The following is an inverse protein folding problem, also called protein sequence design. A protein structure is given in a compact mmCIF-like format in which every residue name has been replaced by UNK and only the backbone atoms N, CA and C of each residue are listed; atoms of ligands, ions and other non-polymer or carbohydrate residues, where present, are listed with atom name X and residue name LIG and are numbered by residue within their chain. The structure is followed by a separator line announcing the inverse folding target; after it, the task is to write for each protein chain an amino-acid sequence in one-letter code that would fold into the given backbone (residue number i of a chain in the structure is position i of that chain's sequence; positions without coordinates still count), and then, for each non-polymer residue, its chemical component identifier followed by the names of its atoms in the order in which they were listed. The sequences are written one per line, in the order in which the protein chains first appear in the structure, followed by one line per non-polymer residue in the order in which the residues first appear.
data_IF_422748009499
#
_entry.id   IF_422748009499
#
_cell.length_a   1.000
_cell.length_b   1.000
_cell.length_c   1.000
_cell.angle_alpha   90.00
_cell.angle_beta   90.00
_cell.angle_gamma   90.00
#
_symmetry.space_group_name_H-M   'P 1'
#
loop_
_entity.id
_entity.type
_entity.pdbx_description
1 polymer ?
#
# COMPACT_ATOMS: atom_id res chain seq x y z
N UNK A 1 41.76 -37.26 -51.26
CA UNK A 1 42.37 -36.14 -50.77
C UNK A 1 41.04 -35.10 -50.10
N UNK A 2 40.29 -35.42 -49.09
CA UNK A 2 39.38 -34.28 -49.20
C UNK A 2 39.32 -33.40 -47.67
N UNK A 3 39.73 -32.40 -47.47
CA UNK A 3 40.09 -31.61 -46.24
C UNK A 3 38.63 -31.36 -45.24
N UNK A 4 38.53 -31.73 -44.26
CA UNK A 4 38.12 -31.10 -43.31
C UNK A 4 37.74 -29.97 -42.89
N UNK A 5 37.14 -28.89 -43.33
CA UNK A 5 37.07 -27.76 -42.30
C UNK A 5 36.24 -28.17 -41.19
N UNK A 6 36.51 -28.27 -39.97
CA UNK A 6 35.84 -27.90 -38.62
C UNK A 6 35.53 -26.30 -38.42
N UNK A 7 34.16 -26.12 -38.15
CA UNK A 7 33.38 -24.78 -37.92
C UNK A 7 33.16 -25.20 -36.18
N UNK A 8 34.11 -24.39 -35.88
CA UNK A 8 33.59 -23.91 -34.50
C UNK A 8 32.54 -23.40 -34.20
N UNK A 9 31.84 -23.07 -33.78
CA UNK A 9 30.46 -22.94 -33.31
C UNK A 9 30.77 -21.34 -32.07
N UNK A 10 31.28 -20.67 -31.52
CA UNK A 10 31.75 -20.12 -30.59
C UNK A 10 30.89 -19.47 -29.80
N UNK A 11 29.27 -20.04 -28.96
CA UNK A 11 28.92 -19.87 -28.20
C UNK A 11 28.65 -19.06 -27.32
N UNK A 12 28.74 -17.50 -27.70
CA UNK A 12 29.32 -16.57 -26.67
C UNK A 12 28.23 -16.43 -25.39
N UNK A 13 28.01 -16.83 -24.65
CA UNK A 13 26.87 -17.13 -23.47
C UNK A 13 27.02 -15.69 -22.75
N UNK A 14 26.48 -14.52 -23.14
CA UNK A 14 26.47 -13.07 -22.00
C UNK A 14 25.52 -13.70 -21.18
N UNK A 15 26.35 -14.26 -19.84
CA UNK A 15 25.20 -13.96 -18.82
C UNK A 15 25.31 -12.26 -18.79
N UNK A 16 24.21 -11.67 -18.99
CA UNK A 16 24.01 -10.31 -18.59
C UNK A 16 23.68 -10.26 -17.24
N UNK A 17 24.21 -10.30 -15.88
CA UNK A 17 23.50 -10.16 -14.60
C UNK A 17 23.25 -8.96 -14.31
N UNK A 18 21.87 -8.51 -14.48
CA UNK A 18 21.06 -7.32 -14.58
C UNK A 18 21.08 -7.49 -13.21
N UNK A 19 22.40 -6.80 -12.33
CA UNK A 19 22.00 -6.06 -10.97
C UNK A 19 20.79 -5.87 -10.49
N UNK A 20 20.26 -5.83 -9.47
CA UNK A 20 18.99 -5.15 -9.33
C UNK A 20 18.73 -4.24 -9.43
N UNK A 21 18.01 -2.93 -10.03
CA UNK A 21 18.13 -1.43 -10.48
C UNK A 21 17.40 -1.18 -9.00
N UNK A 22 18.87 -0.35 -7.96
CA UNK A 22 18.48 0.03 -6.96
C UNK A 22 17.99 1.65 -7.30
N UNK A 23 16.66 2.01 -7.68
CA UNK A 23 15.99 3.35 -7.94
C UNK A 23 14.48 2.94 -7.10
N UNK A 24 15.18 2.80 -5.94
CA UNK A 24 13.99 2.59 -4.80
C UNK A 24 14.58 3.09 -3.57
N UNK A 25 15.34 4.22 -3.32
CA UNK A 25 15.79 4.77 -1.89
C UNK A 25 14.65 5.49 -1.00
N UNK A 26 13.90 5.66 -1.41
CA UNK A 26 12.03 5.87 -0.82
C UNK A 26 11.55 4.71 -0.29
N UNK A 27 11.51 4.53 0.99
CA UNK A 27 10.50 3.28 1.41
C UNK A 27 9.12 2.87 0.63
N UNK A 28 9.61 1.74 -0.04
CA UNK A 28 8.64 1.11 -0.44
C UNK A 28 7.28 0.46 0.97
N UNK A 29 6.31 1.01 0.62
CA UNK A 29 5.09 0.74 1.00
C UNK A 29 4.83 -0.74 1.77
N UNK A 30 4.19 -0.81 3.11
CA UNK A 30 3.80 -2.05 3.32
C UNK A 30 3.09 -2.95 2.82
N UNK A 31 3.22 -3.85 2.71
CA UNK A 31 1.78 -5.02 2.26
C UNK A 31 0.68 -4.71 2.63
N UNK A 32 0.23 -4.57 3.76
CA UNK A 32 -1.02 -4.11 4.37
C UNK A 32 -1.13 -2.78 4.30
N UNK A 33 -0.74 -1.67 4.11
CA UNK A 33 -0.54 -0.57 3.81
C UNK A 33 -1.28 -0.20 2.40
N UNK A 34 0.15 -0.98 1.29
CA UNK A 34 -0.82 -0.99 0.05
C UNK A 34 -2.06 -1.52 -0.01
N UNK A 35 -2.19 -3.06 0.15
CA UNK A 35 -3.28 -3.47 -0.06
C UNK A 35 -4.82 -2.83 0.87
N UNK A 36 -4.27 -2.33 2.06
CA UNK A 36 -5.13 -1.23 3.10
C UNK A 36 -6.16 0.47 1.07
N UNK A 37 -4.41 0.62 1.28
CA UNK A 37 -5.07 1.73 0.28
C UNK A 37 -5.09 1.60 -1.45
N UNK A 38 -5.10 0.33 -1.53
CA UNK A 38 -5.80 -0.13 -2.79
C UNK A 38 -7.34 -0.16 -2.96
N UNK A 39 -7.66 0.46 -4.45
CA UNK A 39 -8.87 0.45 -4.38
C UNK A 39 -9.38 -1.19 -5.19
N UNK A 40 -8.27 -1.50 -6.75
CA UNK A 40 -8.12 -2.51 -7.10
C UNK A 40 -6.93 -3.17 -6.96
N UNK A 41 -7.08 -4.64 -6.72
CA UNK A 41 -5.74 -5.49 -6.72
C UNK A 41 -6.20 -6.58 -7.98
N UNK A 42 -5.16 -6.68 -8.81
CA UNK A 42 -5.09 -7.68 -9.88
C UNK A 42 -4.27 -8.34 -9.57
N UNK A 43 -4.31 -10.05 -10.53
CA UNK A 43 -3.28 -10.69 -10.68
C UNK A 43 -3.95 -11.31 -11.94
N UNK A 44 -2.91 -10.94 -12.83
CA UNK A 44 -2.75 -10.88 -14.08
C UNK A 44 -1.64 -11.81 -15.17
N UNK A 45 -1.76 -11.66 -16.32
CA UNK A 45 -0.71 -12.14 -17.26
C UNK A 45 -0.75 -11.17 -18.32
N UNK A 46 0.72 -10.50 -17.99
CA UNK A 46 0.94 -9.74 -19.57
C UNK A 46 1.36 -10.52 -21.02
N UNK A 47 0.23 -9.59 -21.83
CA UNK A 47 0.02 -10.27 -23.20
C UNK A 47 -0.06 -8.86 -24.09
N UNK A 48 0.61 -9.45 -25.79
CA UNK A 48 0.68 -8.22 -26.33
C UNK A 48 -0.89 -8.55 -27.37
N UNK A 49 -1.17 -7.22 -27.30
CA UNK A 49 -2.68 -6.97 -27.95
C UNK A 49 -2.51 -5.95 -29.14
N UNK A 50 -2.93 -6.19 -30.16
CA UNK A 50 -2.32 -5.16 -31.28
C UNK A 50 -1.53 -3.89 -30.63
N UNK A 51 -0.16 -4.45 -30.84
CA UNK A 51 1.18 -3.98 -30.35
C UNK A 51 1.30 -3.77 -29.31
N UNK A 52 0.41 -3.69 -28.79
CA UNK A 52 0.11 -3.05 -27.11
C UNK A 52 0.48 -4.00 -25.65
N UNK A 53 1.38 -3.98 -24.97
CA UNK A 53 1.24 -5.00 -23.70
C UNK A 53 0.48 -4.57 -22.64
N UNK A 54 -0.70 -5.19 -22.85
CA UNK A 54 -1.97 -5.35 -21.49
C UNK A 54 -1.84 -6.33 -20.68
N UNK A 55 -2.12 -6.48 -19.50
CA UNK A 55 -2.22 -7.07 -18.75
C UNK A 55 -3.81 -7.88 -18.49
N UNK A 56 -3.66 -9.20 -18.95
CA UNK A 56 -5.10 -9.74 -19.00
C UNK A 56 -5.15 -10.02 -17.48
N UNK A 57 -6.16 -10.10 -17.09
CA UNK A 57 -6.85 -9.70 -16.02
C UNK A 57 -7.39 -11.71 -15.46
N UNK A 58 -6.39 -12.14 -14.06
CA UNK A 58 -6.64 -13.84 -14.43
C UNK A 58 -7.48 -13.76 -12.98
N UNK A 59 -7.61 -12.97 -12.50
CA UNK A 59 -8.14 -13.01 -10.99
C UNK A 59 -8.13 -11.51 -10.54
N UNK A 60 -9.14 -10.80 -10.08
CA UNK A 60 -9.67 -9.85 -9.29
C UNK A 60 -9.10 -10.15 -7.37
N UNK A 61 -8.01 -9.68 -6.95
CA UNK A 61 -8.11 -9.99 -5.99
C UNK A 61 -8.97 -9.34 -4.29
N UNK A 62 -9.39 -7.72 -5.26
CA UNK A 62 -9.60 -6.79 -4.13
C UNK A 62 -10.76 -5.84 -5.12
N UNK A 63 -11.70 -5.71 -4.85
CA UNK A 63 -12.06 -4.05 -5.33
C UNK A 63 -13.08 -5.12 -6.46
N UNK A 64 -13.79 -4.33 -7.56
CA UNK A 64 -14.54 -4.16 -8.38
C UNK A 64 -13.86 -4.31 -9.90
N UNK A 65 -13.30 -5.10 -11.21
CA UNK A 65 -13.06 -4.81 -12.35
C UNK A 65 -14.36 -4.34 -13.12
N UNK A 66 -14.09 -3.30 -13.57
CA UNK A 66 -15.03 -2.88 -14.78
C UNK A 66 -13.88 -1.81 -15.66
N UNK A 67 -14.02 -2.34 -17.28
CA UNK A 67 -13.12 -1.40 -18.34
C UNK A 67 -13.63 0.65 -17.96
N UNK A 68 -14.98 0.41 -17.52
CA UNK A 68 -15.31 2.02 -17.13
C UNK A 68 -14.57 2.86 -15.90
N UNK A 69 -14.07 1.67 -15.27
CA UNK A 69 -13.64 2.53 -13.92
C UNK A 69 -12.16 3.01 -14.75
N UNK A 70 -11.68 2.85 -15.63
CA UNK A 70 -10.26 3.26 -15.86
C UNK A 70 -10.27 4.73 -17.05
N UNK A 71 -9.29 5.19 -16.64
CA UNK A 71 -9.41 6.53 -17.20
C UNK A 71 -8.70 6.48 -18.85
N UNK A 72 -7.91 5.77 -19.35
CA UNK A 72 -8.00 4.72 -20.34
C UNK A 72 -8.63 3.18 -20.44
N UNK A 73 -9.94 3.35 -20.90
CA UNK A 73 -10.90 1.88 -21.07
C UNK A 73 -9.90 1.23 -21.85
N UNK A 74 -9.47 -0.34 -21.12
CA UNK A 74 -8.58 -1.21 -21.71
C UNK A 74 -9.40 -2.20 -22.78
N UNK A 75 -9.41 -2.99 -23.63
CA UNK A 75 -10.07 -4.17 -23.93
C UNK A 75 -11.38 -5.07 -22.33
N UNK A 76 -11.99 -5.71 -22.39
CA UNK A 76 -12.61 -6.08 -21.83
C UNK A 76 -11.97 -7.72 -21.09
N UNK A 77 -11.39 -7.33 -20.21
CA UNK A 77 -10.76 -8.32 -19.66
C UNK A 77 -8.97 -8.03 -19.36
N UNK A 78 -8.95 -6.91 -19.60
CA UNK A 78 -7.54 -6.14 -19.29
C UNK A 78 -7.59 -5.14 -18.41
N UNK A 79 -6.32 -4.79 -18.23
CA UNK A 79 -5.64 -3.71 -17.64
C UNK A 79 -4.74 -3.24 -18.73
N UNK A 80 -4.53 -1.81 -18.14
CA UNK A 80 -3.29 -1.43 -18.98
C UNK A 80 -1.81 -1.37 -17.80
N UNK A 81 -1.00 -2.10 -18.18
CA UNK A 81 0.00 -1.89 -16.88
C UNK A 81 1.20 -0.99 -17.45
N UNK A 82 1.36 -0.19 -18.11
CA UNK A 82 2.22 1.13 -18.60
C UNK A 82 1.86 2.00 -18.13
N UNK A 83 3.01 2.72 -18.00
CA UNK A 83 3.67 4.26 -17.06
C UNK A 83 3.74 4.22 -15.62
N UNK A 84 4.42 2.72 -15.53
CA UNK A 84 5.41 3.01 -13.79
C UNK A 84 6.59 2.65 -14.29
N UNK A 85 8.23 2.91 -14.19
CA UNK A 85 9.04 2.76 -14.96
C UNK A 85 9.68 1.54 -14.69
N UNK A 86 8.99 0.21 -14.36
CA UNK A 86 9.55 -0.60 -13.91
C UNK A 86 8.76 -1.69 -15.26
N UNK A 87 8.19 -1.20 -16.02
CA UNK A 87 6.69 -1.46 -16.83
C UNK A 87 7.81 -1.82 -18.42
N UNK A 88 8.90 -1.09 -18.97
CA UNK A 88 10.07 -1.42 -19.65
C UNK A 88 10.62 -2.89 -20.15
N UNK A 89 10.74 -3.18 -18.73
CA UNK A 89 11.10 -4.80 -18.42
C UNK A 89 9.80 -5.83 -18.40
N UNK A 90 8.73 -5.54 -18.83
CA UNK A 90 7.50 -6.64 -18.67
C UNK A 90 7.92 -7.53 -20.08
N UNK A 91 7.96 -8.62 -19.43
CA UNK A 91 7.81 -9.46 -21.04
C UNK A 91 6.65 -10.47 -21.31
N UNK A 92 6.05 -10.03 -22.56
CA UNK A 92 5.05 -11.40 -22.87
C UNK A 92 4.51 -12.49 -22.28
N UNK A 93 3.62 -12.76 -21.68
CA UNK A 93 3.60 -14.33 -20.93
C UNK A 93 3.84 -13.68 -19.01
N UNK A 94 4.57 -13.14 -18.95
CA UNK A 94 4.40 -12.62 -17.08
C UNK A 94 3.18 -13.16 -16.62
N UNK A 95 4.07 -12.87 -15.34
CA UNK A 95 2.56 -13.02 -14.22
C UNK A 95 2.70 -12.07 -13.17
N UNK A 96 1.69 -11.40 -13.19
CA UNK A 96 1.75 -9.79 -12.26
C UNK A 96 1.24 -9.58 -11.28
N UNK A 97 1.10 -9.04 -10.45
CA UNK A 97 -0.09 -8.62 -9.38
C UNK A 97 0.42 -7.17 -9.86
N UNK A 98 -0.75 -6.03 -9.99
CA UNK A 98 -1.02 -4.52 -10.32
C UNK A 98 -2.28 -4.07 -8.88
N UNK A 99 -1.72 -3.11 -8.02
CA UNK A 99 -1.81 -2.28 -7.13
C UNK A 99 -2.72 -1.28 -7.77
N UNK A 100 -4.15 -1.00 -7.48
CA UNK A 100 -4.08 0.77 -8.39
C UNK A 100 -4.54 1.54 -6.93
N UNK A 101 -3.90 2.23 -6.68
CA UNK A 101 -4.32 3.13 -4.65
C UNK A 101 -4.69 4.38 -5.29
N UNK A 102 -5.20 5.04 -4.71
CA UNK A 102 -5.86 6.29 -4.63
C UNK A 102 -5.29 7.68 -4.70
N UNK A 103 -3.79 7.55 -5.04
CA UNK A 103 -3.07 8.89 -5.04
C UNK A 103 -2.98 9.42 -6.19
N UNK A 104 -3.04 8.84 -7.35
CA UNK A 104 -3.14 8.59 -8.99
C UNK A 104 -4.43 8.96 -9.83
N UNK A 105 -5.03 10.06 -9.46
CA UNK A 105 -6.11 10.45 -9.41
C UNK A 105 -6.21 11.58 -10.38
N UNK A 106 -7.18 11.33 -11.84
CA UNK A 106 -7.23 12.37 -12.71
C UNK A 106 -8.71 12.78 -11.69
N UNK A 107 -8.72 14.14 -12.08
CA UNK A 107 -10.09 14.65 -11.47
C UNK A 107 -11.32 13.68 -11.80
N UNK A 108 -11.85 13.07 -12.32
CA UNK A 108 -12.96 12.42 -12.67
C UNK A 108 -13.14 10.94 -11.37
N UNK A 109 -11.88 10.63 -10.79
CA UNK A 109 -11.93 9.66 -9.56
C UNK A 109 -11.44 7.79 -10.25
N UNK A 110 -11.39 8.04 -11.96
CA UNK A 110 -10.82 6.84 -12.30
C UNK A 110 -9.51 6.52 -12.13
N UNK A 111 -9.27 4.80 -12.30
CA UNK A 111 -8.15 4.20 -11.90
C UNK A 111 -7.25 5.08 -13.12
N UNK A 112 -5.65 5.24 -13.46
CA UNK A 112 -5.51 4.97 -14.49
C UNK A 112 -4.53 4.44 -14.71
N UNK A 113 -3.16 4.40 -13.46
CA UNK A 113 -1.68 3.34 -13.55
C UNK A 113 -1.84 2.19 -11.96
N UNK A 114 -1.20 1.32 -12.22
CA UNK A 114 -1.03 1.25 -11.35
C UNK A 114 0.17 1.51 -10.17
N UNK A 115 -0.04 2.04 -9.29
CA UNK A 115 0.59 2.20 -8.21
C UNK A 115 2.43 1.69 -8.20
N UNK A 116 1.82 0.48 -7.78
CA UNK A 116 2.69 -0.83 -7.71
C UNK A 116 2.46 -1.97 -8.34
N UNK A 117 3.50 -2.99 -9.38
CA UNK A 117 3.61 -4.28 -9.92
C UNK A 117 4.16 -4.92 -9.23
N UNK A 118 3.77 -6.16 -9.23
CA UNK A 118 4.91 -7.20 -8.38
C UNK A 118 4.79 -8.08 -9.20
N UNK A 119 6.39 -8.46 -10.13
CA UNK A 119 6.37 -9.56 -11.28
C UNK A 119 6.67 -10.98 -10.18
N UNK A 120 5.79 -11.61 -11.01
CA UNK A 120 6.17 -13.04 -10.66
C UNK A 120 7.05 -14.09 -11.34
N UNK A 121 8.49 -13.95 -10.44
CA UNK A 121 9.02 -14.87 -11.58
C UNK A 121 9.04 -16.40 -10.81
N UNK A 122 9.42 -17.26 -11.71
CA UNK A 122 9.58 -18.68 -11.50
C UNK A 122 8.47 -19.32 -10.44
N UNK A 123 7.31 -18.56 -10.38
CA UNK A 123 5.48 -18.96 -10.05
C UNK A 123 6.07 -18.36 -7.80
N UNK A 124 7.05 -17.54 -7.71
CA UNK A 124 7.40 -16.94 -6.80
C UNK A 124 7.09 -15.71 -7.38
N UNK A 125 6.82 -15.24 -5.69
CA UNK A 125 6.58 -13.67 -5.59
C UNK A 125 7.53 -12.45 -4.63
N UNK A 126 8.39 -12.07 -5.54
CA UNK A 126 9.59 -11.08 -4.36
C UNK A 126 9.26 -9.65 -4.19
N UNK A 127 8.25 -9.54 -2.90
CA UNK A 127 8.10 -8.18 -2.28
C UNK A 127 8.58 -7.34 -2.05
N UNK A 128 9.25 -6.33 -2.34
CA UNK A 128 10.06 -5.26 -1.45
C UNK A 128 9.76 -5.01 -0.62
N UNK A 129 10.73 -5.58 0.71
CA UNK A 129 10.66 -4.74 2.27
C UNK A 129 11.38 -3.90 2.49
N UNK A 130 11.40 -2.80 3.15
CA UNK A 130 11.97 -2.42 3.51
C UNK A 130 13.23 -3.10 4.62
N UNK A 131 14.73 -2.70 4.25
CA UNK A 131 15.95 -2.92 5.21
C UNK A 131 15.91 -4.48 5.14
N UNK A 132 15.49 -5.62 4.45
CA UNK A 132 15.71 -6.46 4.56
C UNK A 132 15.60 -7.56 3.18
N UNK A 133 16.83 -8.64 2.96
CA UNK A 133 16.01 -9.03 1.35
C UNK A 133 14.68 -9.71 1.35
N UNK A 134 14.09 -9.83 0.62
CA UNK A 134 12.72 -9.75 0.11
C UNK A 134 12.56 -10.95 0.16
N UNK A 135 11.71 -11.25 1.34
CA UNK A 135 10.88 -12.55 1.73
C UNK A 135 10.37 -13.41 0.21
N UNK A 136 11.16 -13.81 0.00
CA UNK A 136 10.17 -14.28 -1.79
C UNK A 136 9.13 -15.39 -1.15
N UNK A 137 8.23 -15.36 -1.84
CA UNK A 137 7.19 -16.44 -1.50
C UNK A 137 6.37 -17.20 -2.63
N UNK A 138 5.69 -18.04 -2.63
CA UNK A 138 4.85 -18.84 -3.60
C UNK A 138 4.27 -17.63 -4.23
N UNK A 139 3.35 -17.90 -5.52
CA UNK A 139 1.76 -16.82 -5.56
C UNK A 139 0.46 -17.14 -4.61
N UNK A 140 0.69 -18.34 -3.92
CA UNK A 140 -0.62 -19.16 -3.54
C UNK A 140 -0.10 -18.07 -1.79
N UNK A 141 0.97 -18.50 -1.25
CA UNK A 141 1.42 -17.48 -0.20
C UNK A 141 0.85 -16.08 -0.11
N UNK A 142 1.54 -15.34 -1.26
CA UNK A 142 0.97 -14.30 -1.67
C UNK A 142 -0.10 -13.78 -1.46
N UNK A 143 -1.06 -14.69 -2.45
CA UNK A 143 -2.14 -14.33 -2.66
C UNK A 143 -3.12 -14.79 -1.17
N UNK A 144 -3.03 -15.60 -0.55
CA UNK A 144 -3.41 -15.87 0.83
C UNK A 144 -3.34 -14.62 1.59
N UNK A 145 -1.75 -14.08 1.91
CA UNK A 145 -1.52 -12.71 2.88
C UNK A 145 -2.29 -11.73 2.06
N UNK A 146 -2.76 -11.58 1.11
CA UNK A 146 -3.97 -10.35 0.39
C UNK A 146 -4.92 -10.83 0.64
N UNK A 147 -5.58 -11.56 0.71
CA UNK A 147 -6.46 -12.37 1.23
C UNK A 147 -6.75 -12.09 2.47
N UNK A 148 -5.91 -12.82 3.46
CA UNK A 148 -5.80 -12.13 4.74
C UNK A 148 -6.17 -10.91 5.23
N UNK A 149 -5.60 -9.84 5.03
CA UNK A 149 -5.13 -8.29 4.78
C UNK A 149 -6.71 -7.74 4.33
N UNK A 150 -7.75 -8.43 3.51
CA UNK A 150 -9.05 -8.05 2.75
C UNK A 150 -10.11 -8.65 3.58
N UNK A 151 -9.76 -9.72 4.31
CA UNK A 151 -11.09 -10.13 4.89
C UNK A 151 -11.56 -8.96 5.90
N UNK A 152 -12.40 -8.56 6.27
CA UNK A 152 -13.20 -7.81 7.12
C UNK A 152 -12.42 -7.83 8.20
N UNK A 153 -11.82 -7.21 9.00
CA UNK A 153 -11.67 -7.59 10.62
C UNK A 153 -13.30 -7.86 11.26
N UNK A 154 -13.43 -8.64 10.94
CA UNK A 154 -14.85 -9.51 11.44
C UNK A 154 -13.76 -10.69 12.15
N UNK A 155 -12.91 -10.31 12.85
CA UNK A 155 -13.01 -10.88 14.12
C UNK A 155 -14.13 -10.35 14.81
N UNK A 156 -14.99 -10.89 14.96
CA UNK A 156 -16.00 -10.45 15.96
C UNK A 156 -15.18 -9.64 16.93
N UNK A 157 -15.52 -8.43 16.95
CA UNK A 157 -14.83 -6.54 17.48
C UNK A 157 -14.25 -7.68 18.98
N UNK A 158 -12.96 -8.10 18.93
CA UNK A 158 -12.16 -7.98 20.43
C UNK A 158 -12.53 -6.92 21.09
N UNK A 159 -13.36 -6.85 21.80
CA UNK A 159 -14.07 -5.64 22.43
C UNK A 159 -12.81 -4.63 22.81
N UNK A 160 -13.35 -3.73 22.18
CA UNK A 160 -12.00 -2.81 21.52
C UNK A 160 -11.46 -1.82 22.68
N UNK A 161 -11.96 -2.20 23.13
CA UNK A 161 -11.79 -1.90 25.17
C UNK A 161 -10.32 -2.61 25.51
N UNK A 162 -10.04 -3.49 24.65
CA UNK A 162 -8.53 -4.07 24.88
C UNK A 162 -7.63 -3.87 24.03
N UNK A 163 -7.89 -2.59 23.18
CA UNK A 163 -6.72 -2.14 22.47
C UNK A 163 -6.30 -1.34 23.56
N UNK A 164 -4.80 -2.00 23.68
CA UNK A 164 -3.98 -0.98 24.22
C UNK A 164 -3.47 -0.01 22.95
N UNK A 165 -3.48 0.88 23.31
CA UNK A 165 -3.06 2.02 21.86
C UNK A 165 -1.20 2.30 22.35
N UNK A 166 -1.34 2.26 23.45
CA UNK A 166 0.00 3.37 23.97
C UNK A 166 1.58 2.60 23.26
N UNK A 167 1.99 3.59 23.10
CA UNK A 167 3.42 3.39 22.70
C UNK A 167 3.82 3.98 21.46
N UNK A 168 4.87 3.75 20.68
CA UNK A 168 5.44 4.58 19.61
C UNK A 168 3.98 4.56 18.18
N UNK A 169 4.15 5.55 17.79
CA UNK A 169 3.50 5.33 15.98
C UNK A 169 4.21 6.31 15.51
N UNK A 170 3.78 6.37 14.14
CA UNK A 170 4.50 7.07 12.78
C UNK A 170 2.81 8.68 12.65
N UNK A 171 3.12 9.68 12.23
CA UNK A 171 1.70 10.21 11.48
C UNK A 171 2.21 10.54 10.37
N UNK A 172 2.11 10.38 9.37
CA UNK A 172 2.09 10.32 7.89
C UNK A 172 0.81 11.59 7.73
N UNK A 173 1.41 12.87 7.43
CA UNK A 173 0.62 13.86 7.06
C UNK A 173 0.39 13.97 5.21
N UNK A 174 -0.81 14.48 4.89
CA UNK A 174 -1.18 14.61 3.28
C UNK A 174 0.23 14.99 2.60
N UNK A 175 0.87 15.88 2.32
CA UNK A 175 2.13 16.87 2.46
C UNK A 175 3.28 15.77 2.34
N UNK A 176 3.18 14.50 2.75
CA UNK A 176 4.55 13.63 2.80
C UNK A 176 5.25 13.54 3.53
N UNK A 177 4.77 14.80 4.61
CA UNK A 177 5.71 14.64 6.25
C UNK A 177 5.38 13.38 7.40
N UNK A 178 6.55 12.79 7.76
CA UNK A 178 6.39 12.19 8.92
C UNK A 178 6.31 12.62 10.54
N UNK A 179 6.32 12.34 11.45
CA UNK A 179 5.71 13.10 12.85
C UNK A 179 6.04 11.66 13.55
N UNK A 180 7.30 11.24 14.86
CA UNK A 180 6.53 10.77 15.79
C UNK A 180 6.01 11.17 16.39
N UNK A 181 5.48 9.73 16.75
CA UNK A 181 4.19 10.01 17.76
C UNK A 181 4.33 8.95 19.12
N UNK A 182 3.89 9.73 20.31
CA UNK A 182 3.61 8.94 21.43
C UNK A 182 2.39 8.48 21.52
N UNK A 183 1.60 7.65 21.36
CA UNK A 183 0.22 7.43 22.73
C UNK A 183 0.46 6.98 23.98
N UNK A 184 -0.37 7.70 25.13
CA UNK A 184 0.52 7.47 26.31
C UNK A 184 -0.72 7.25 27.17
N UNK A 185 -1.03 6.08 28.06
CA UNK A 185 -2.60 5.93 28.16
C UNK A 185 -2.91 6.91 29.60
N UNK A 186 -3.66 7.14 29.78
CA UNK A 186 -4.35 8.35 30.82
C UNK A 186 -4.90 7.18 31.85
N UNK A 187 -5.83 7.12 31.40
CA UNK A 187 -7.42 6.37 32.22
C UNK A 187 -8.23 6.29 31.78
N UNK A 188 -9.03 4.87 31.65
CA UNK A 188 -10.02 4.38 30.81
C UNK A 188 -9.75 4.00 29.85
N UNK A 189 -10.23 4.42 28.62
CA UNK A 189 -10.29 4.41 27.53
C UNK A 189 -9.70 6.29 26.53
N UNK A 190 -8.70 6.76 27.81
CA UNK A 190 -8.30 7.59 27.17
C UNK A 190 -7.08 7.48 26.97
N UNK A 191 -6.42 8.20 25.73
CA UNK A 191 -4.54 8.70 25.33
C UNK A 191 -4.17 9.52 25.38
N UNK A 192 -3.31 10.17 25.75
CA UNK A 192 -2.65 11.38 25.06
C UNK A 192 -1.66 11.14 24.17
N UNK A 193 -1.97 11.86 23.21
CA UNK A 193 -1.10 12.07 21.69
C UNK A 193 -0.34 13.16 21.57
N UNK A 194 1.10 12.75 21.67
CA UNK A 194 2.30 13.77 22.02
C UNK A 194 3.08 13.44 19.95
N UNK A 195 2.82 14.25 19.51
CA UNK A 195 3.00 14.38 17.87
C UNK A 195 4.19 15.59 17.74
N UNK A 196 4.49 16.02 18.76
CA UNK A 196 5.84 17.63 19.45
C UNK A 196 5.24 18.28 19.24
N UNK A 197 5.18 19.24 17.96
CA UNK A 197 4.75 21.05 17.97
C UNK A 197 3.62 20.61 17.28
N UNK A 198 3.07 19.80 16.94
CA UNK A 198 1.47 20.15 15.79
C UNK A 198 0.27 20.06 16.64
N UNK A 199 -0.83 20.74 16.15
CA UNK A 199 -2.16 20.92 16.44
C UNK A 199 -3.31 19.90 16.78
N UNK A 200 -2.91 18.33 16.43
CA UNK A 200 -3.42 17.00 16.81
C UNK A 200 -3.07 17.05 17.83
N UNK A 201 -1.90 17.56 18.39
CA UNK A 201 -2.00 16.39 19.88
C UNK A 201 -2.82 17.19 21.04
N UNK A 202 -3.33 15.88 22.26
CA UNK A 202 -4.26 16.38 22.69
C UNK A 202 -4.48 15.06 23.39
N UNK A 203 -5.41 14.90 24.28
CA UNK A 203 -6.24 13.83 24.96
C UNK A 203 -7.68 13.28 24.36
N UNK A 204 -7.36 11.87 23.41
CA UNK A 204 -8.36 11.43 23.28
C UNK A 204 -8.85 10.38 23.77
N UNK A 205 -10.09 10.30 23.27
CA UNK A 205 -11.22 8.65 24.00
C UNK A 205 -11.35 7.76 22.73
N UNK A 206 -11.12 6.77 23.44
CA UNK A 206 -11.33 5.64 22.56
C UNK A 206 -12.73 5.00 22.60
N UNK A 207 -13.48 5.69 21.49
CA UNK A 207 -14.75 5.48 21.58
C UNK A 207 -15.44 4.04 20.14
N UNK A 208 -15.50 2.49 20.36
CA UNK A 208 -15.68 1.84 19.58
C UNK A 208 -14.55 1.34 18.88
N UNK A 209 -15.18 2.60 17.68
CA UNK A 209 -13.98 2.31 16.26
C UNK A 209 -13.20 3.40 16.11
N UNK A 210 -13.33 4.58 16.90
CA UNK A 210 -12.60 6.05 16.51
C UNK A 210 -12.22 6.16 17.57
N UNK A 211 -10.78 7.25 17.46
CA UNK A 211 -10.11 7.95 18.54
C UNK A 211 -11.03 9.23 18.22
N UNK A 212 -12.04 9.99 19.66
CA UNK A 212 -12.16 11.26 19.37
C UNK A 212 -11.99 11.68 20.31
N UNK A 213 -11.38 13.84 19.95
CA UNK A 213 -10.15 14.22 20.88
C UNK A 213 -11.38 14.95 21.48
N UNK A 214 -11.09 14.55 23.17
CA UNK A 214 -11.53 15.24 24.04
C UNK A 214 -10.83 16.79 24.59
N UNK A 215 -12.18 17.50 24.12
CA UNK A 215 -12.06 18.95 24.44
C UNK A 215 -11.52 19.18 26.02
N UNK A 216 -10.35 20.23 26.26
CA UNK A 216 -10.06 20.86 27.13
C UNK A 216 -10.56 22.48 27.42
N UNK A 217 -10.85 22.89 28.50
CA UNK A 217 -11.57 23.73 28.98
C UNK A 217 -10.75 25.15 28.64
N UNK A 218 -9.59 24.86 28.56
CA UNK A 218 -9.05 26.26 28.15
C UNK A 218 -8.88 26.70 26.29
N UNK A 219 -9.68 25.42 25.66
CA UNK A 219 -9.49 25.42 24.18
C UNK A 219 -10.48 25.55 23.43
N UNK A 220 -11.01 26.15 22.29
CA UNK A 220 -12.59 25.46 21.84
C UNK A 220 -12.10 24.24 21.48
N UNK A 221 -13.40 23.68 21.32
CA UNK A 221 -13.62 22.21 20.91
C UNK A 221 -13.21 22.09 19.04
N UNK A 222 -11.72 21.31 19.30
CA UNK A 222 -11.04 21.25 18.32
C UNK A 222 -12.20 19.46 17.95
N UNK A 223 -12.34 19.39 17.21
CA UNK A 223 -13.09 17.65 16.97
C UNK A 223 -12.41 17.59 15.82
N UNK A 224 -10.95 16.69 16.79
CA UNK A 224 -10.53 15.19 15.51
C UNK A 224 -10.64 14.26 15.89
N UNK A 225 -11.57 13.67 15.15
CA UNK A 225 -11.95 11.98 14.71
C UNK A 225 -11.17 11.32 13.94
N UNK A 226 -10.52 10.13 14.63
CA UNK A 226 -9.53 9.45 14.08
C UNK A 226 -10.29 8.31 13.70
N UNK A 227 -10.47 7.61 12.86
CA UNK A 227 -10.92 6.34 12.27
C UNK A 227 -10.39 4.80 12.18
N UNK A 228 -10.02 3.65 13.19
CA UNK A 228 -9.11 2.40 12.92
C UNK A 228 -10.02 1.82 11.66
N UNK A 229 -8.85 1.89 10.79
CA UNK A 229 -8.77 0.93 9.28
C UNK A 229 -8.14 -0.48 10.01
N UNK A 230 -7.30 -0.45 10.90
CA UNK A 230 -6.77 -1.68 11.67
C UNK A 230 -5.98 -1.39 12.91
N UNK A 231 -5.81 -2.67 13.73
CA UNK A 231 -4.82 -2.38 15.02
C UNK A 231 -3.96 -1.52 14.65
N UNK A 232 -3.12 -1.35 13.40
CA UNK A 232 -1.93 -0.89 12.83
C UNK A 232 -2.27 0.44 12.57
N UNK A 233 -3.19 0.71 12.10
CA UNK A 233 -3.91 2.03 11.17
C UNK A 233 -4.71 2.83 11.60
N UNK A 234 -4.91 3.91 11.70
CA UNK A 234 -5.83 4.97 12.30
C UNK A 234 -5.90 6.31 10.60
N UNK A 235 -6.64 6.64 10.63
CA UNK A 235 -7.01 7.78 9.47
C UNK A 235 -8.11 9.09 10.05
N UNK A 236 -7.51 9.78 9.48
CA UNK A 236 -8.44 11.08 10.27
C UNK A 236 -9.34 11.74 9.48
N UNK A 237 -10.58 11.31 9.99
CA UNK A 237 -12.04 11.01 9.52
C UNK A 237 -12.82 12.81 9.90
N UNK A 238 -12.48 13.10 10.75
CA UNK A 238 -13.01 14.54 10.95
C UNK A 238 -11.92 15.15 11.37
N UNK A 239 -11.81 16.79 11.20
CA UNK A 239 -11.04 17.60 11.96
C UNK A 239 -11.90 18.73 11.66
N UNK A 240 -11.11 20.05 12.64
CA UNK A 240 -12.44 21.27 12.65
C UNK A 240 -12.29 21.89 11.42
N UNK A 241 -13.44 22.75 10.90
CA UNK A 241 -13.57 23.58 9.80
C UNK A 241 -11.85 24.25 9.07
N UNK A 242 -11.61 24.77 8.15
CA UNK A 242 -10.51 25.31 7.84
C UNK A 242 -10.57 26.74 8.08
N UNK A 243 -10.52 26.95 9.47
CA UNK A 243 -10.11 28.57 10.47
C UNK A 243 -8.59 28.78 10.43
N UNK A 244 -7.89 27.37 10.15
CA UNK A 244 -5.97 27.30 10.38
C UNK A 244 -5.74 27.10 9.26
N UNK A 245 -3.96 27.34 9.25
CA UNK A 245 -4.03 26.84 8.00
C UNK A 245 -3.33 26.29 8.43
N UNK A 246 -3.01 24.42 8.97
CA UNK A 246 -2.39 23.28 8.67
C UNK A 246 -3.79 22.42 8.66
N UNK A 247 -3.55 22.08 7.13
CA UNK A 247 -4.68 21.06 6.35
C UNK A 247 -4.49 19.45 6.60
N UNK A 248 -5.03 18.75 8.03
CA UNK A 248 -4.48 17.47 7.98
C UNK A 248 -5.29 16.62 7.55
N UNK A 249 -6.27 16.96 6.56
CA UNK A 249 -6.99 15.81 5.98
C UNK A 249 -6.48 14.87 5.65
N UNK A 250 -7.03 13.61 5.49
CA UNK A 250 -5.97 12.55 4.68
C UNK A 250 -4.86 12.23 5.27
N UNK A 251 -4.17 12.47 6.68
CA UNK A 251 -3.19 12.24 8.01
C UNK A 251 -3.84 10.46 8.22
N UNK A 252 -2.54 9.70 8.28
CA UNK A 252 -2.71 8.97 8.52
C UNK A 252 -1.72 8.58 9.70
N UNK A 253 -1.91 7.85 10.87
CA UNK A 253 -1.24 6.90 12.05
C UNK A 253 -1.01 5.67 11.66
N UNK A 254 0.20 4.74 11.81
CA UNK A 254 0.56 3.96 11.97
C UNK A 254 1.57 3.15 12.35
N UNK A 255 1.42 2.37 13.61
CA UNK A 255 2.04 1.53 14.23
C UNK A 255 3.25 1.20 14.06
N UNK A 256 4.89 1.85 14.65
CA UNK A 256 5.96 1.42 14.36
C UNK A 256 6.54 -0.02 14.58
N UNK A 257 5.81 -0.33 15.70
CA UNK A 257 6.44 -1.81 16.49
C UNK A 257 5.08 -2.92 16.49
N UNK A 258 5.11 -3.34 16.15
CA UNK A 258 3.87 -4.57 17.20
C UNK A 258 4.29 -4.63 18.28
N UNK A 259 3.15 -4.08 19.47
CA UNK A 259 2.98 -3.79 20.78
C UNK A 259 3.76 -5.66 20.99
N UNK A 260 4.62 -5.64 21.71
CA UNK A 260 4.60 -6.95 22.79
C UNK A 260 3.43 -6.92 23.62
N UNK A 261 2.78 -8.15 23.79
CA UNK A 261 1.62 -8.49 24.31
C UNK A 261 1.65 -8.46 26.07
#
# INVERSE_FOLDING_TARGET
MLSRCWLVLVATYWTVTIGPSTGWAESSPALDELVARSRLIVFGRVELVDDQLLCRVVKVLKGEYSPTAFAHQPPTGYVNPLHAPFYDQLDAGEKVFLFYVDHHRPGDGRLDRPDLGVIVDNGRVTFPLVDHQPPSMTVKQFQRQIAALLLPLDVAPTPRDSWHLAGPWKLLLPAGYEHDVTFTHVKGNRYRMEPGVLTVAGVYELEGDRLVRVPNEEQPPLVYEWKFLSRHIVHLDKQPPKSRPADYDGAVLFRTQAAVP
#
